data_IF_057253208904
#
_entry.id   IF_057253208904
#
_cell.length_a   1.000
_cell.length_b   1.000
_cell.length_c   1.000
_cell.angle_alpha   90.00
_cell.angle_beta   90.00
_cell.angle_gamma   90.00
#
_symmetry.space_group_name_H-M   'P 1'
#
loop_
_entity.id
_entity.type
_entity.pdbx_description
1 polymer ?
#
# COMPACT_ATOMS: atom_id res chain seq x y z
N UNK A 1 -2.18 18.72 -27.23
CA UNK A 1 -2.51 17.89 -26.29
C UNK A 1 -3.62 16.53 -26.83
N UNK A 2 -3.39 16.01 -27.65
CA UNK A 2 -3.96 14.95 -28.89
C UNK A 2 -3.63 13.74 -28.68
N UNK A 3 -4.83 13.09 -28.47
CA UNK A 3 -4.64 11.61 -28.39
C UNK A 3 -4.13 10.61 -27.24
N UNK A 4 -4.33 11.38 -26.08
CA UNK A 4 -3.66 10.21 -24.73
C UNK A 4 -5.32 9.72 -23.96
N UNK A 5 -6.54 10.37 -24.69
CA UNK A 5 -7.51 9.67 -24.55
C UNK A 5 -7.74 8.31 -24.19
N UNK A 6 -7.34 7.22 -25.07
CA UNK A 6 -7.54 5.81 -24.59
C UNK A 6 -6.18 5.10 -23.30
N UNK A 7 -5.30 6.04 -23.19
CA UNK A 7 -4.71 5.79 -21.97
C UNK A 7 -4.88 6.27 -20.71
N UNK A 8 -5.75 7.07 -20.95
CA UNK A 8 -6.71 8.37 -19.77
C UNK A 8 -7.91 6.92 -19.27
N UNK A 9 -8.78 6.74 -20.39
CA UNK A 9 -10.08 5.55 -19.85
C UNK A 9 -9.28 4.20 -19.41
N UNK A 10 -7.87 3.63 -19.99
CA UNK A 10 -7.30 2.29 -19.10
C UNK A 10 -7.36 3.01 -17.59
N UNK A 11 -6.34 4.12 -17.33
CA UNK A 11 -5.77 4.59 -15.67
C UNK A 11 -7.25 4.80 -15.08
N UNK A 12 -8.09 5.13 -15.59
CA UNK A 12 -9.63 5.03 -15.13
C UNK A 12 -9.85 3.97 -14.78
N UNK A 13 -10.02 3.08 -15.81
CA UNK A 13 -10.76 1.60 -15.72
C UNK A 13 -10.13 0.77 -14.59
N UNK A 14 -8.47 1.18 -14.51
CA UNK A 14 -7.55 0.47 -13.92
C UNK A 14 -7.63 0.93 -11.91
N UNK A 15 -7.40 2.01 -12.03
CA UNK A 15 -7.60 2.63 -10.54
C UNK A 15 -9.29 2.41 -9.90
N UNK A 16 -10.31 2.12 -10.85
CA UNK A 16 -11.62 1.91 -10.17
C UNK A 16 -12.01 0.32 -10.21
N UNK A 17 -11.19 -0.15 -10.84
CA UNK A 17 -11.15 -1.76 -10.62
C UNK A 17 -10.56 -1.83 -9.15
N UNK A 18 -9.27 -1.27 -8.94
CA UNK A 18 -8.16 -1.75 -8.50
C UNK A 18 -9.15 -1.20 -6.90
N UNK A 19 -9.86 -0.13 -6.88
CA UNK A 19 -10.40 0.37 -5.23
C UNK A 19 -11.84 -0.70 -4.93
N UNK A 20 -12.20 -0.67 -6.13
CA UNK A 20 -13.50 -1.04 -5.80
C UNK A 20 -13.29 -2.99 -5.15
N UNK A 21 -11.94 -3.41 -5.76
CA UNK A 21 -11.51 -4.87 -5.44
C UNK A 21 -10.56 -4.72 -3.90
N UNK A 22 -10.15 -3.95 -3.44
CA UNK A 22 -9.46 -3.87 -2.39
C UNK A 22 -10.85 -3.11 -1.15
N UNK A 23 -11.22 -2.31 -1.73
CA UNK A 23 -12.65 -2.67 -0.58
C UNK A 23 -13.23 -3.33 -0.72
N UNK A 24 -14.46 -4.11 -1.69
CA UNK A 24 -14.48 -5.61 -1.26
C UNK A 24 -13.82 -7.32 -0.70
N UNK A 25 -12.31 -6.49 -0.51
CA UNK A 25 -11.43 -7.41 0.41
C UNK A 25 -11.56 -7.11 1.85
N UNK A 26 -11.81 -5.73 2.17
CA UNK A 26 -12.01 -5.10 3.42
C UNK A 26 -13.19 -5.04 3.87
N UNK A 27 -14.48 -5.14 3.07
CA UNK A 27 -15.60 -5.65 3.77
C UNK A 27 -16.02 -7.41 3.70
N UNK A 28 -15.54 -7.87 3.24
CA UNK A 28 -15.40 -9.02 3.42
C UNK A 28 -14.68 -9.57 4.84
N UNK A 29 -13.71 -8.48 4.72
CA UNK A 29 -12.46 -9.14 5.95
C UNK A 29 -12.91 -8.41 7.89
N UNK A 30 -14.32 -7.40 7.38
CA UNK A 30 -15.15 -6.92 8.33
C UNK A 30 -15.83 -7.95 8.78
N UNK A 31 -16.75 -8.38 7.65
CA UNK A 31 -17.55 -9.25 7.52
C UNK A 31 -17.12 -10.89 9.03
N UNK A 32 -16.27 -11.17 8.08
CA UNK A 32 -15.45 -12.67 8.94
C UNK A 32 -14.90 -12.29 10.47
N UNK A 33 -14.41 -10.51 10.32
CA UNK A 33 -13.73 -10.35 11.92
C UNK A 33 -15.28 -10.31 12.93
N UNK A 34 -16.26 -9.98 12.31
CA UNK A 34 -17.36 -9.80 13.52
C UNK A 34 -17.90 -11.17 13.25
N UNK A 35 -17.64 -12.34 12.40
CA UNK A 35 -18.17 -13.59 12.95
C UNK A 35 -16.97 -14.42 13.13
N UNK A 36 -15.85 -14.92 13.34
CA UNK A 36 -14.84 -15.74 13.69
C UNK A 36 -13.97 -15.53 15.21
N UNK A 37 -14.44 -14.19 15.73
CA UNK A 37 -13.57 -13.28 16.40
C UNK A 37 -11.69 -13.33 16.66
N UNK A 38 -11.33 -14.56 15.81
CA UNK A 38 -10.26 -15.16 15.90
C UNK A 38 -9.84 -14.69 14.23
N UNK A 39 -9.13 -13.87 14.35
CA UNK A 39 -8.87 -13.46 12.12
C UNK A 39 -7.06 -13.75 12.16
N UNK A 40 -6.81 -14.71 11.34
CA UNK A 40 -5.37 -15.43 11.05
C UNK A 40 -4.65 -13.73 10.59
N UNK A 41 -3.24 -14.08 10.94
CA UNK A 41 -2.43 -12.69 11.14
C UNK A 41 -1.57 -12.50 9.56
N UNK A 42 -1.62 -13.24 8.38
CA UNK A 42 -1.47 -13.62 6.93
C UNK A 42 -3.60 -12.37 6.80
N UNK A 43 -4.74 -12.80 7.37
CA UNK A 43 -5.41 -11.82 7.37
C UNK A 43 -5.93 -10.67 7.04
N UNK A 44 -4.71 -10.01 8.69
CA UNK A 44 -4.58 -8.87 9.02
C UNK A 44 -3.45 -7.64 8.14
N UNK A 45 -2.42 -8.46 7.62
CA UNK A 45 -2.08 -7.85 6.99
C UNK A 45 -2.31 -7.45 4.95
N UNK A 46 -3.59 -8.41 5.06
CA UNK A 46 -4.01 -8.41 3.88
C UNK A 46 -5.35 -7.37 3.56
N UNK A 47 -5.83 -7.46 4.84
CA UNK A 47 -6.93 -5.97 5.61
C UNK A 47 -5.91 -4.58 5.34
N UNK A 48 -4.40 -4.70 5.76
CA UNK A 48 -3.87 -3.57 5.95
C UNK A 48 -3.67 -3.15 4.70
N UNK A 49 -3.29 -4.44 3.79
CA UNK A 49 -2.77 -4.09 2.33
C UNK A 49 -3.58 -3.34 1.64
N UNK A 50 -5.03 -3.94 1.80
CA UNK A 50 -6.13 -3.93 0.63
C UNK A 50 -6.15 -2.13 1.36
N UNK A 51 -6.29 -1.71 2.76
CA UNK A 51 -6.70 -0.46 3.02
C UNK A 51 -5.93 0.78 2.55
N UNK A 52 -4.67 0.31 2.34
CA UNK A 52 -3.47 1.21 1.98
C UNK A 52 -3.31 1.49 0.60
N UNK A 53 -3.68 0.06 -0.34
CA UNK A 53 -4.35 0.03 -1.95
C UNK A 53 -5.58 1.10 -2.30
N UNK A 54 -6.56 0.92 -1.41
CA UNK A 54 -7.87 1.91 -1.95
C UNK A 54 -7.00 3.71 -1.12
N UNK A 55 -6.39 3.84 -0.58
CA UNK A 55 -5.31 4.60 -0.62
C UNK A 55 -4.71 5.31 -1.65
N UNK A 56 -4.16 4.52 -2.07
CA UNK A 56 -3.33 4.92 -3.65
C UNK A 56 -4.31 4.96 -4.67
N UNK A 57 -5.08 4.48 -4.57
CA UNK A 57 -6.32 4.89 -5.71
C UNK A 57 -6.87 6.09 -5.47
N UNK A 58 -7.38 6.48 -4.27
CA UNK A 58 -7.74 7.64 -4.05
C UNK A 58 -6.49 8.91 -4.26
N UNK A 59 -5.53 8.58 -4.02
CA UNK A 59 -4.20 9.23 -4.57
C UNK A 59 -3.80 9.68 -5.68
N UNK A 60 -4.16 8.87 -6.69
CA UNK A 60 -4.33 8.87 -8.56
C UNK A 60 -5.63 9.04 -8.44
N UNK A 61 -6.83 9.07 -8.05
CA UNK A 61 -7.35 9.79 -8.57
C UNK A 61 -7.71 11.39 -8.35
N UNK A 62 -7.21 11.91 -7.44
CA UNK A 62 -6.62 13.22 -7.11
C UNK A 62 -5.59 14.05 -8.15
N UNK A 63 -4.65 12.84 -8.55
CA UNK A 63 -3.80 13.19 -9.96
C UNK A 63 -4.32 13.44 -11.10
N UNK A 64 -5.17 12.41 -11.19
CA UNK A 64 -6.07 12.51 -12.73
C UNK A 64 -6.88 14.07 -12.64
N UNK A 65 -7.81 14.22 -11.17
CA UNK A 65 -8.73 15.13 -11.43
C UNK A 65 -7.78 16.69 -11.72
N UNK A 66 -6.54 16.70 -10.50
CA UNK A 66 -5.63 17.82 -11.37
C UNK A 66 -5.51 18.07 -12.85
N UNK A 67 -4.65 16.68 -13.10
CA UNK A 67 -4.40 16.67 -14.77
C UNK A 67 -5.65 16.74 -15.78
N UNK A 68 -6.48 17.24 -15.44
CA UNK A 68 -7.65 16.68 -16.65
C UNK A 68 -8.40 18.07 -16.29
N UNK A 69 -9.06 18.15 -14.99
CA UNK A 69 -10.22 19.37 -14.61
C UNK A 69 -9.16 20.98 -14.08
N UNK A 70 -7.94 20.51 -14.44
CA UNK A 70 -7.29 21.91 -14.08
C UNK A 70 -7.93 22.18 -12.78
N UNK A 71 -7.27 21.74 -11.78
CA UNK A 71 -7.86 22.31 -10.29
C UNK A 71 -6.82 23.27 -9.85
N UNK A 72 -5.43 23.04 -10.61
CA UNK A 72 -4.07 23.67 -9.29
C UNK A 72 -3.89 23.60 -8.61
N UNK A 73 -4.19 22.05 -7.88
CA UNK A 73 -3.83 21.70 -6.61
C UNK A 73 -1.90 21.70 -6.51
N UNK A 74 -1.43 21.26 -7.62
CA UNK A 74 -0.46 20.95 -7.27
C UNK A 74 0.64 22.80 -7.91
N UNK A 75 0.11 23.68 -8.17
CA UNK A 75 0.82 24.90 -8.52
C UNK A 75 1.79 25.29 -7.56
N UNK A 76 1.90 25.04 -6.24
CA UNK A 76 2.81 25.20 -5.05
C UNK A 76 3.46 24.13 -5.24
N UNK A 77 4.84 24.50 -5.18
CA UNK A 77 6.09 23.56 -4.86
C UNK A 77 5.87 22.71 -3.60
N UNK A 78 5.12 22.94 -2.76
CA UNK A 78 5.26 22.43 -1.12
C UNK A 78 4.06 21.88 -0.97
N UNK A 79 2.63 21.40 -1.80
CA UNK A 79 1.91 20.90 -2.17
C UNK A 79 2.44 19.70 -3.16
N UNK A 80 2.94 19.46 -4.10
CA UNK A 80 3.54 18.92 -4.80
C UNK A 80 4.52 18.03 -4.28
N UNK A 81 5.65 18.52 -2.88
CA UNK A 81 6.68 17.85 -2.51
C UNK A 81 5.53 16.98 -1.29
N UNK A 82 4.64 17.41 -0.72
CA UNK A 82 4.11 16.85 0.33
C UNK A 82 3.45 15.31 -0.08
N UNK A 83 2.40 15.99 -1.87
CA UNK A 83 1.66 14.83 -2.46
C UNK A 83 2.83 13.68 -3.27
N UNK A 84 3.89 14.33 -3.73
CA UNK A 84 4.71 13.49 -3.70
C UNK A 84 5.23 12.05 -2.75
N UNK A 85 5.48 12.52 -1.69
CA UNK A 85 6.20 12.22 -0.38
C UNK A 85 5.26 11.26 0.14
N UNK A 86 3.95 11.57 0.30
CA UNK A 86 2.46 10.23 0.71
C UNK A 86 2.79 9.53 -0.11
N UNK A 87 2.77 9.68 -1.71
CA UNK A 87 2.60 8.90 -2.58
C UNK A 87 4.05 7.70 -2.66
N UNK A 88 4.81 7.82 -2.53
CA UNK A 88 6.25 7.25 -2.39
C UNK A 88 5.75 6.41 -1.12
N UNK A 89 5.85 7.10 0.02
CA UNK A 89 5.25 6.24 1.32
C UNK A 89 4.54 5.44 1.15
N UNK A 90 3.30 5.32 0.46
CA UNK A 90 1.95 4.26 0.44
C UNK A 90 2.89 3.19 -0.33
N UNK A 91 3.49 3.62 -1.29
CA UNK A 91 4.49 2.53 -2.60
C UNK A 91 5.36 1.68 -1.60
N UNK A 92 6.01 2.61 -1.01
CA UNK A 92 7.28 1.63 -0.32
C UNK A 92 6.24 0.55 0.56
N UNK A 93 5.27 1.16 1.22
CA UNK A 93 4.51 0.15 2.23
C UNK A 93 4.28 -0.90 1.88
N UNK A 94 3.44 -0.55 0.62
CA UNK A 94 2.64 -1.39 -0.26
C UNK A 94 3.66 -2.82 -0.54
N UNK A 95 4.39 -2.20 -1.32
CA UNK A 95 5.98 -3.56 -1.43
C UNK A 95 6.08 -3.76 -0.36
N UNK A 96 6.55 -3.26 1.13
CA UNK A 96 6.96 -4.10 2.28
C UNK A 96 6.29 -4.88 2.72
N UNK A 97 4.81 -4.45 2.55
CA UNK A 97 3.83 -6.01 2.91
C UNK A 97 3.48 -6.74 1.87
N UNK A 98 3.71 -6.02 1.26
CA UNK A 98 3.48 -7.32 -0.09
C UNK A 98 4.81 -8.54 0.30
N UNK A 99 5.86 -8.33 0.03
CA UNK A 99 7.20 -9.30 0.13
C UNK A 99 6.81 -9.85 1.92
N UNK A 100 6.05 -9.28 2.77
CA UNK A 100 5.90 -10.20 4.15
C UNK A 100 4.69 -10.97 3.93
N UNK A 101 3.59 -10.42 3.46
CA UNK A 101 2.71 -11.58 3.03
C UNK A 101 3.12 -12.99 2.34
N UNK A 102 3.70 -12.66 0.93
CA UNK A 102 4.72 -13.44 0.54
C UNK A 102 5.80 -14.33 0.85
N UNK A 103 6.16 -13.93 2.15
CA UNK A 103 6.88 -14.61 2.89
C UNK A 103 5.99 -15.62 4.38
N UNK A 104 5.21 -14.86 4.48
CA UNK A 104 4.36 -15.78 5.65
C UNK A 104 3.30 -16.67 4.59
N UNK A 105 3.09 -16.93 3.38
CA UNK A 105 2.10 -17.51 2.49
C UNK A 105 3.41 -18.92 2.23
N UNK A 106 4.85 -18.30 1.99
CA UNK A 106 6.00 -19.03 1.65
C UNK A 106 5.96 -20.27 2.77
N UNK A 107 5.94 -19.98 3.93
CA UNK A 107 6.04 -20.68 5.53
C UNK A 107 5.09 -21.24 5.57
N UNK A 108 3.64 -21.10 4.96
CA UNK A 108 2.38 -21.66 5.26
C UNK A 108 2.35 -23.54 4.29
N UNK A 109 2.89 -22.88 3.29
CA UNK A 109 3.06 -24.02 2.13
C UNK A 109 4.36 -25.14 2.48
N UNK A 110 5.71 -24.77 3.21
CA UNK A 110 6.73 -25.34 3.44
C UNK A 110 6.49 -25.76 4.61
N UNK A 111 6.23 -27.39 4.43
CA UNK A 111 6.59 -28.24 5.70
C UNK A 111 8.19 -28.50 6.51
N UNK A 112 8.42 -27.05 6.52
CA UNK A 112 10.22 -26.95 7.32
C UNK A 112 9.54 -27.07 8.53
N UNK A 113 10.46 -28.42 9.27
CA UNK A 113 10.71 -28.20 11.05
C UNK A 113 11.72 -27.33 11.32
N UNK A 114 12.17 -26.72 10.44
CA UNK A 114 13.03 -25.59 11.33
C UNK A 114 12.56 -24.60 12.60
N UNK A 115 13.20 -24.96 13.72
CA UNK A 115 12.92 -23.93 14.69
C UNK A 115 12.37 -22.32 14.59
N UNK A 116 13.15 -21.87 13.53
CA UNK A 116 12.86 -20.42 13.53
C UNK A 116 11.70 -20.92 12.66
N UNK A 117 11.32 -20.88 11.87
CA UNK A 117 9.86 -21.57 11.44
C UNK A 117 8.85 -21.35 12.31
N UNK A 118 9.05 -22.42 12.88
CA UNK A 118 8.33 -22.88 14.68
C UNK A 118 8.09 -22.25 15.33
N UNK A 119 8.65 -20.79 15.55
CA UNK A 119 8.70 -19.71 16.35
C UNK A 119 7.93 -18.66 15.69
N UNK A 120 8.12 -18.29 14.36
CA UNK A 120 7.65 -17.42 13.68
C UNK A 120 6.12 -17.72 13.58
N UNK A 121 5.77 -19.09 13.46
CA UNK A 121 4.54 -19.72 13.42
C UNK A 121 3.93 -19.81 14.97
N UNK A 122 4.92 -20.12 16.01
CA UNK A 122 3.49 -20.12 17.48
C UNK A 122 3.95 -17.89 18.10
N UNK A 123 4.52 -17.12 17.53
CA UNK A 123 4.13 -16.31 17.85
C UNK A 123 3.27 -15.14 16.83
N UNK A 124 3.25 -15.44 15.65
CA UNK A 124 2.81 -14.79 14.32
C UNK A 124 1.30 -13.59 15.39
N UNK A 125 1.09 -13.89 16.44
CA UNK A 125 -0.05 -12.82 16.82
C UNK A 125 1.21 -11.56 17.07
N UNK A 126 2.00 -11.67 17.76
CA UNK A 126 2.82 -10.76 18.11
C UNK A 126 3.91 -9.76 17.40
N UNK A 127 4.13 -11.26 16.38
CA UNK A 127 5.12 -10.65 15.39
C UNK A 127 4.67 -9.66 14.77
N UNK A 128 3.42 -9.95 13.69
CA UNK A 128 3.07 -8.84 12.71
C UNK A 128 2.78 -7.57 13.04
N UNK A 129 2.37 -6.79 14.49
CA UNK A 129 2.46 -5.26 14.70
C UNK A 129 4.19 -5.27 14.93
N UNK A 130 4.74 -5.46 14.82
CA UNK A 130 6.51 -5.22 15.06
C UNK A 130 6.69 -5.43 13.32
N UNK A 131 6.43 -6.26 12.51
CA UNK A 131 6.69 -6.32 11.52
C UNK A 131 5.98 -5.35 10.36
N UNK A 132 4.60 -4.77 10.64
CA UNK A 132 4.12 -3.32 10.34
C UNK A 132 4.66 -2.36 10.75
N UNK A 133 5.69 -2.20 11.95
CA UNK A 133 6.22 -0.88 12.64
C UNK A 133 7.24 -0.97 11.84
N UNK A 134 7.95 -1.86 11.60
CA UNK A 134 9.42 -2.21 10.52
C UNK A 134 9.56 -1.21 9.17
N UNK A 135 8.00 -1.91 8.69
CA UNK A 135 7.77 -1.78 6.93
C UNK A 135 7.49 -0.02 7.14
N UNK A 136 6.67 0.47 8.37
CA UNK A 136 6.29 1.75 7.94
C UNK A 136 7.59 2.46 8.19
N UNK A 137 8.51 2.34 9.40
CA UNK A 137 9.72 2.49 9.73
C UNK A 137 10.84 2.66 8.28
N UNK A 138 10.80 1.79 7.50
CA UNK A 138 11.51 1.60 6.13
C UNK A 138 10.99 2.54 5.37
N UNK A 139 9.54 2.63 5.35
CA UNK A 139 8.66 3.04 3.89
C UNK A 139 8.85 4.59 4.45
N UNK A 140 8.87 5.51 5.51
CA UNK A 140 9.28 6.59 6.01
C UNK A 140 10.90 6.78 5.97
N UNK A 141 11.62 6.12 6.03
CA UNK A 141 13.04 6.79 5.39
C UNK A 141 13.04 6.52 4.17
N UNK A 142 12.52 5.63 3.21
CA UNK A 142 12.90 5.49 1.76
C UNK A 142 12.18 7.00 1.15
N UNK A 143 10.71 6.97 2.05
CA UNK A 143 9.84 7.71 1.68
C UNK A 143 10.68 9.55 1.66
N UNK A 144 11.21 10.01 2.84
CA UNK A 144 12.11 11.28 2.44
C UNK A 144 13.26 10.91 2.20
N UNK A 145 14.34 10.01 1.54
CA UNK A 145 15.31 9.87 1.22
C UNK A 145 15.02 10.26 -0.27
N UNK A 146 13.99 9.73 -1.06
CA UNK A 146 13.46 10.36 -2.31
C UNK A 146 13.28 11.29 -2.54
N UNK A 147 12.25 12.35 -1.71
CA UNK A 147 12.19 12.94 -1.56
C UNK A 147 13.08 14.83 -1.14
N UNK A 148 14.34 14.17 -0.50
CA UNK A 148 15.06 14.77 -0.75
C UNK A 148 16.41 15.12 -1.80
N UNK A 149 16.47 14.19 -2.26
CA UNK A 149 17.19 13.38 -3.65
C UNK A 149 16.50 14.51 -4.77
N UNK A 150 15.41 14.16 -4.57
CA UNK A 150 14.60 15.20 -5.76
C UNK A 150 14.73 16.71 -5.36
N UNK A 151 14.83 16.71 -4.56
CA UNK A 151 15.08 18.52 -3.70
C UNK A 151 16.39 18.86 -4.06
N UNK A 152 17.70 18.15 -4.22
CA UNK A 152 18.89 17.83 -4.18
C UNK A 152 19.37 18.29 -5.92
N UNK A 153 18.37 17.58 -6.69
CA UNK A 153 18.60 17.27 -8.10
C UNK A 153 17.97 18.52 -8.87
N UNK A 154 17.34 19.46 -8.29
CA UNK A 154 16.66 20.49 -8.57
C UNK A 154 17.44 21.85 -8.11
N UNK A 155 18.25 21.67 -7.35
CA UNK A 155 19.30 23.07 -7.18
C UNK A 155 20.52 23.05 -7.82
#
# INVERSE_FOLDING_TARGET
MQNNLPIVIILVLEVNAGILVNAFIIFVAYRDLITTKTVSNSYKILVVLAFFNVCYGLMMWVGLLDYFCRFGIFTNIYTTYIFLYVLLFIISFCTWLTSNLGFFYFIKMSNFESGFFFWARYNISSVVPWMLLVDLLLSLLCSVLSVLYFIFSEI
#
